data_IF_498102675020
#
_entry.id   IF_498102675020
#
_cell.length_a   1.000
_cell.length_b   1.000
_cell.length_c   1.000
_cell.angle_alpha   90.00
_cell.angle_beta   90.00
_cell.angle_gamma   90.00
#
_symmetry.space_group_name_H-M   'P 1'
#
loop_
_entity.id
_entity.type
_entity.pdbx_description
1 polymer ?
#
# COMPACT_ATOMS: atom_id res chain seq x y z
N UNK A 1 1.34 -15.13 0.45
CA UNK A 1 2.86 -15.23 0.66
C UNK A 1 2.90 -13.46 0.81
N UNK A 2 3.45 -13.25 2.32
CA UNK A 2 3.82 -11.58 2.54
C UNK A 2 4.72 -11.55 2.00
N UNK A 3 5.12 -9.91 1.50
CA UNK A 3 6.54 -9.90 -0.04
C UNK A 3 7.33 -9.39 0.95
N UNK A 4 7.18 -9.06 2.50
CA UNK A 4 7.99 -8.32 3.24
C UNK A 4 7.66 -9.05 4.82
N UNK A 5 9.22 -9.15 5.38
CA UNK A 5 9.22 -9.07 6.65
C UNK A 5 9.59 -8.15 7.47
N UNK A 6 9.04 -8.21 8.84
CA UNK A 6 9.06 -6.98 9.78
C UNK A 6 10.51 -6.57 9.93
N UNK A 7 11.64 -7.52 9.75
CA UNK A 7 12.85 -7.02 9.71
C UNK A 7 13.35 -6.37 8.53
N UNK A 8 12.68 -6.19 7.10
CA UNK A 8 13.20 -5.76 6.17
C UNK A 8 12.34 -4.23 6.42
N UNK A 9 11.25 -4.40 6.79
CA UNK A 9 10.59 -2.71 7.27
C UNK A 9 11.32 -1.98 7.95
N UNK A 10 12.18 -2.99 9.07
CA UNK A 10 12.87 -1.61 10.08
C UNK A 10 14.00 -1.54 9.65
N UNK A 11 14.82 -2.54 8.79
CA UNK A 11 16.22 -2.82 8.60
C UNK A 11 16.44 -1.61 7.27
N UNK A 12 15.47 -2.18 6.26
CA UNK A 12 16.04 -1.48 4.73
C UNK A 12 15.01 -0.48 4.73
N UNK A 13 13.86 -0.47 4.98
CA UNK A 13 12.88 0.24 4.81
C UNK A 13 12.62 1.91 5.78
N UNK A 14 12.99 1.16 6.98
CA UNK A 14 13.69 2.21 8.03
C UNK A 14 12.06 2.65 8.87
N UNK A 15 11.30 1.90 9.10
CA UNK A 15 10.06 2.31 9.33
C UNK A 15 9.58 1.77 10.70
N UNK A 16 8.78 2.69 11.06
CA UNK A 16 8.95 2.74 12.78
C UNK A 16 7.10 2.75 13.04
N UNK A 17 6.06 2.64 12.46
CA UNK A 17 4.77 3.56 13.10
C UNK A 17 4.35 2.19 13.16
N UNK A 18 4.38 1.28 12.34
CA UNK A 18 3.49 -0.08 12.55
C UNK A 18 3.81 -0.70 13.70
N UNK A 19 2.80 -1.37 14.65
CA UNK A 19 3.64 -2.34 15.45
C UNK A 19 3.26 -4.10 15.27
N UNK A 20 3.77 -4.60 15.75
CA UNK A 20 3.91 -6.05 15.39
C UNK A 20 2.74 -6.48 15.45
N UNK A 21 1.79 -6.45 15.99
CA UNK A 21 0.26 -7.11 16.23
C UNK A 21 -0.16 -6.70 14.84
N UNK A 22 -0.45 -5.37 14.45
CA UNK A 22 -0.74 -4.93 13.05
C UNK A 22 -0.14 -4.79 11.77
N UNK A 23 0.83 -5.24 12.21
CA UNK A 23 1.57 -5.62 11.08
C UNK A 23 1.69 -7.05 10.41
N UNK A 24 0.93 -8.04 10.55
CA UNK A 24 0.66 -9.50 10.17
C UNK A 24 -0.13 -9.19 9.12
N UNK A 25 -1.33 -8.20 9.78
CA UNK A 25 -2.68 -7.55 9.29
C UNK A 25 -2.62 -6.89 8.18
N UNK A 26 -2.08 -5.52 8.40
CA UNK A 26 -1.96 -4.86 7.24
C UNK A 26 -0.65 -5.25 6.00
N UNK A 27 0.62 -6.38 6.34
CA UNK A 27 1.72 -6.85 5.59
C UNK A 27 0.61 -7.44 4.05
N UNK A 28 -0.12 -8.60 4.99
CA UNK A 28 -1.29 -9.49 3.99
C UNK A 28 -2.32 -8.13 3.44
N UNK A 29 -2.76 -7.41 3.93
CA UNK A 29 -3.66 -6.59 3.23
C UNK A 29 -2.93 -5.54 1.95
N UNK A 30 -1.63 -4.89 2.04
CA UNK A 30 -0.70 -4.58 1.55
C UNK A 30 0.03 -5.01 0.38
N UNK A 31 0.08 -6.85 0.65
CA UNK A 31 0.35 -7.36 -0.26
C UNK A 31 -0.97 -7.95 -1.43
N UNK A 32 -1.78 -8.40 -0.79
CA UNK A 32 -3.10 -8.03 -1.83
C UNK A 32 -3.18 -6.70 -2.75
N UNK A 33 -3.11 -5.67 -2.08
CA UNK A 33 -3.09 -4.48 -2.80
C UNK A 33 -2.47 -4.45 -4.01
N UNK A 34 -0.97 -4.15 -3.76
CA UNK A 34 0.09 -4.67 -4.71
C UNK A 34 -0.09 -5.52 -5.85
N UNK A 35 -0.42 -6.51 -5.66
CA UNK A 35 -1.38 -7.61 -6.65
C UNK A 35 -2.21 -6.99 -7.38
N UNK A 36 -3.18 -6.25 -6.70
CA UNK A 36 -3.87 -6.10 -7.17
C UNK A 36 -4.09 -4.76 -8.41
N UNK A 37 -2.73 -4.17 -7.78
CA UNK A 37 -2.24 -2.83 -9.07
C UNK A 37 -1.64 -3.61 -9.97
N UNK A 38 -0.45 -4.31 -9.73
CA UNK A 38 0.61 -4.76 -10.64
C UNK A 38 -0.56 -6.06 -11.51
N UNK A 39 -2.02 -6.40 -11.17
CA UNK A 39 -2.61 -7.29 -12.00
C UNK A 39 -2.34 -8.54 -11.67
N UNK A 40 -0.93 -9.12 -10.40
CA UNK A 40 -0.73 -10.20 -10.48
C UNK A 40 0.52 -10.65 -11.38
N UNK A 41 1.22 -9.40 -12.08
CA UNK A 41 2.30 -9.51 -12.50
C UNK A 41 3.95 -9.87 -12.21
N UNK A 42 3.57 -9.68 -10.84
CA UNK A 42 4.48 -10.37 -9.84
C UNK A 42 4.65 -11.55 -9.87
N UNK A 43 6.08 -11.82 -10.19
CA UNK A 43 6.51 -13.40 -10.20
C UNK A 43 7.38 -13.38 -8.84
N UNK A 44 7.59 -15.08 -8.80
CA UNK A 44 8.39 -15.54 -7.61
C UNK A 44 9.21 -14.08 -7.13
N UNK A 45 10.05 -13.91 -7.94
CA UNK A 45 11.29 -13.10 -8.03
C UNK A 45 10.38 -11.32 -7.60
N UNK A 46 10.03 -11.58 -6.40
CA UNK A 46 10.02 -10.17 -5.67
C UNK A 46 11.05 -9.29 -5.18
N UNK A 47 11.15 -8.38 -6.36
CA UNK A 47 12.36 -6.80 -6.32
C UNK A 47 12.10 -6.17 -5.11
N UNK A 48 12.91 -5.80 -4.89
CA UNK A 48 13.15 -4.78 -3.77
C UNK A 48 12.42 -3.60 -3.89
N UNK A 49 12.03 -2.70 -5.34
CA UNK A 49 10.61 -1.82 -5.08
C UNK A 49 9.52 -2.46 -4.92
N UNK A 50 9.18 -3.63 -5.18
CA UNK A 50 7.83 -4.09 -4.41
C UNK A 50 7.71 -4.62 -2.99
N UNK A 51 9.10 -4.55 -2.30
CA UNK A 51 9.12 -4.50 -1.24
C UNK A 51 8.71 -3.27 -0.57
N UNK A 52 9.31 -2.03 -1.29
CA UNK A 52 9.19 -0.85 -0.56
C UNK A 52 7.85 -0.81 -1.16
N UNK A 53 7.09 -0.77 -2.18
CA UNK A 53 6.27 -0.02 -2.24
C UNK A 53 5.17 -1.22 -1.28
N UNK A 54 5.15 -2.05 -0.60
CA UNK A 54 4.39 -2.99 0.07
C UNK A 54 4.91 -2.05 1.44
N UNK A 55 5.55 -1.60 2.21
CA UNK A 55 6.40 -1.01 3.44
C UNK A 55 5.36 0.66 3.05
N UNK A 56 5.52 1.14 1.77
CA UNK A 56 5.05 2.11 1.99
C UNK A 56 3.28 2.13 1.93
N UNK A 57 2.69 1.28 1.48
CA UNK A 57 1.60 1.18 1.28
C UNK A 57 1.02 0.85 2.96
N UNK A 58 1.68 -0.10 3.35
CA UNK A 58 1.21 -0.70 4.90
C UNK A 58 1.36 0.89 5.76
N UNK A 59 2.30 1.68 5.86
CA UNK A 59 2.53 2.87 6.17
C UNK A 59 1.35 3.69 6.41
N UNK A 60 0.33 4.00 4.74
CA UNK A 60 -0.02 5.22 4.70
C UNK A 60 -1.86 3.90 5.19
N UNK A 61 -1.91 2.83 5.61
CA UNK A 61 -2.76 2.13 5.45
C UNK A 61 -3.00 2.38 6.69
N UNK A 62 -1.84 2.26 7.53
CA UNK A 62 -1.68 2.50 8.96
C UNK A 62 -2.45 3.46 9.66
N UNK A 63 -1.42 4.67 9.05
CA UNK A 63 -2.03 6.05 8.92
C UNK A 63 -3.53 6.44 8.61
N UNK A 64 -3.84 5.90 7.87
CA UNK A 64 -5.20 5.90 7.62
C UNK A 64 -6.70 5.38 8.92
N UNK A 65 -5.94 3.60 9.22
CA UNK A 65 -6.71 3.76 10.56
C UNK A 65 -6.44 4.34 11.56
N UNK A 66 -5.45 4.43 11.82
CA UNK A 66 -4.64 5.98 13.10
C UNK A 66 -5.05 7.04 12.75
N UNK A 67 -6.11 7.42 11.83
CA UNK A 67 -5.97 8.86 11.12
C UNK A 67 -6.60 10.10 12.28
N UNK A 68 -5.95 11.42 11.57
CA UNK A 68 -6.56 12.39 12.62
C UNK A 68 -7.86 12.66 13.37
N UNK A 69 -7.75 12.37 14.72
CA UNK A 69 -8.26 12.10 15.25
C UNK A 69 -9.82 12.59 15.87
N UNK A 70 -10.26 13.83 14.31
CA UNK A 70 -11.75 14.07 14.05
C UNK A 70 -11.75 14.04 12.51
N UNK A 71 -12.68 13.12 12.37
CA UNK A 71 -13.74 12.73 10.55
C UNK A 71 -13.76 11.42 10.29
N UNK A 72 -14.69 10.62 10.97
CA UNK A 72 -15.74 9.69 10.13
C UNK A 72 -15.36 8.09 10.13
N UNK A 73 -16.14 7.84 10.97
CA UNK A 73 -17.06 7.07 10.88
C UNK A 73 -17.24 6.92 9.44
N UNK A 74 -16.93 5.91 8.77
CA UNK A 74 -16.94 5.57 7.35
C UNK A 74 -16.09 4.48 7.24
N UNK A 75 -16.29 3.61 7.61
CA UNK A 75 -15.99 1.76 8.10
C UNK A 75 -17.09 1.56 7.68
N UNK A 76 -17.31 1.54 6.33
CA UNK A 76 -18.36 -0.14 5.79
C UNK A 76 -19.10 1.16 4.43
N UNK A 77 -18.81 1.93 3.34
CA UNK A 77 -19.21 1.52 1.57
C UNK A 77 -18.42 1.19 0.97
N UNK A 78 -17.40 0.21 1.14
CA UNK A 78 -17.50 -0.38 -0.34
C UNK A 78 -18.34 0.58 -1.45
N UNK A 79 -18.78 0.92 -2.25
CA UNK A 79 -19.17 1.70 -3.35
C UNK A 79 -18.56 3.30 -4.08
N UNK A 80 -18.81 2.65 -5.05
CA UNK A 80 -17.97 4.12 -6.25
C UNK A 80 -18.62 5.60 -6.62
N UNK A 81 -17.99 6.43 -6.43
CA UNK A 81 -18.11 7.95 -7.22
C UNK A 81 -18.60 8.94 -5.98
N UNK A 82 -18.09 9.70 -6.26
CA UNK A 82 -18.17 11.48 -6.21
C UNK A 82 -17.12 12.41 -6.15
N UNK A 83 -16.40 12.78 -6.90
CA UNK A 83 -16.10 14.59 -6.72
C UNK A 83 -15.98 15.03 -5.11
N UNK A 84 -15.32 15.00 -4.81
CA UNK A 84 -14.58 15.99 -3.74
C UNK A 84 -13.21 16.30 -3.69
N UNK A 85 -12.86 17.50 -3.49
CA UNK A 85 -11.55 17.87 -4.18
C UNK A 85 -10.13 17.13 -2.98
N UNK A 86 -9.65 15.96 -2.48
CA UNK A 86 -9.34 15.21 -1.63
C UNK A 86 -8.73 14.19 -2.24
N UNK A 87 -7.39 13.46 -2.51
CA UNK A 87 -6.87 12.28 -2.75
C UNK A 87 -8.13 11.34 -2.40
N UNK A 88 -8.86 10.47 -2.76
CA UNK A 88 -9.25 8.97 -1.79
C UNK A 88 -8.36 8.47 -1.22
N UNK A 89 -8.71 7.38 -0.49
CA UNK A 89 -7.67 6.58 0.28
C UNK A 89 -7.37 5.61 -0.55
N UNK A 90 -7.31 5.36 -1.39
CA UNK A 90 -7.63 4.30 -2.53
C UNK A 90 -6.29 5.18 -3.30
N UNK A 91 -6.66 6.09 -3.40
CA UNK A 91 -5.46 7.15 -4.26
C UNK A 91 -4.41 7.53 -3.59
N UNK A 92 -4.51 7.34 -2.85
CA UNK A 92 -3.07 7.85 -1.23
C UNK A 92 -2.26 6.42 -1.30
N UNK A 93 -2.68 5.30 -1.32
CA UNK A 93 -2.64 3.90 -1.51
C UNK A 93 -1.54 3.82 -2.95
N UNK A 94 -2.72 4.39 -3.61
CA UNK A 94 -1.44 4.15 -5.33
C UNK A 94 -0.52 4.66 -5.08
N UNK A 95 -0.43 6.36 -5.13
CA UNK A 95 0.74 6.57 -5.18
C UNK A 95 1.43 6.67 -4.05
N UNK A 96 1.34 5.97 -2.74
CA UNK A 96 2.58 5.51 -1.92
C UNK A 96 3.30 4.22 -3.19
N UNK A 97 2.21 3.19 -3.58
CA UNK A 97 2.90 2.17 -4.51
C UNK A 97 3.69 2.66 -5.66
N UNK A 98 2.86 3.57 -6.43
CA UNK A 98 3.67 4.28 -7.61
C UNK A 98 5.11 4.57 -7.23
N UNK A 99 5.44 6.07 -6.46
CA UNK A 99 6.66 6.28 -5.76
C UNK A 99 7.95 4.99 -5.97
N UNK A 100 7.70 3.99 -5.99
CA UNK A 100 8.15 2.74 -5.81
C UNK A 100 8.27 1.41 -7.24
N UNK A 101 6.92 1.68 -7.64
CA UNK A 101 6.85 0.79 -8.87
C UNK A 101 7.06 1.18 -9.77
N UNK A 102 6.81 2.96 -10.18
CA UNK A 102 6.69 3.55 -11.45
C UNK A 102 7.91 3.46 -12.20
N UNK A 103 9.04 2.95 -11.33
CA UNK A 103 10.44 2.63 -11.75
C UNK A 103 10.70 1.52 -12.25
N UNK A 104 9.69 0.75 -12.17
CA UNK A 104 9.84 -0.61 -12.11
C UNK A 104 9.03 -1.71 -13.63
N UNK A 105 8.40 -0.59 -14.44
CA UNK A 105 7.57 -0.90 -15.29
C UNK A 105 5.97 -1.65 -15.06
N UNK A 106 5.95 -2.15 -13.83
CA UNK A 106 5.20 -2.91 -13.54
C UNK A 106 3.63 -2.28 -13.49
N UNK A 107 3.47 -1.65 -13.15
CA UNK A 107 2.20 -0.52 -13.72
C UNK A 107 2.02 -0.40 -14.73
N UNK A 108 0.69 -0.72 -15.18
CA UNK A 108 0.37 -0.51 -16.31
C UNK A 108 -0.20 0.90 -17.08
N UNK A 109 1.25 2.00 -17.19
CA UNK A 109 0.83 2.90 -18.18
C UNK A 109 0.25 2.36 -19.06
N UNK A 110 -1.00 3.03 -19.71
CA UNK A 110 -1.85 2.92 -20.34
C UNK A 110 -1.28 2.78 -21.49
N UNK A 111 -1.75 2.00 -22.75
CA UNK A 111 -1.26 2.46 -23.80
C UNK A 111 -1.75 3.70 -24.40
N UNK A 112 -1.06 4.72 -24.96
CA UNK A 112 -1.65 5.72 -25.90
C UNK A 112 -1.55 5.03 -27.17
#
# INVERSE_FOLDING_TARGET
MVYVDSTYYTNNYGGKLVKSDDFIRLSSMATAYINQITMGRITDDVIDPVKMATCAVMDELFKQEKGPEIASESAGKESRSYVASGKSNEQKLNEAARVWLASTGLLYRGLE
#
